data_IF_288981724445
#
_entry.id   IF_288981724445
#
_cell.length_a   1.000
_cell.length_b   1.000
_cell.length_c   1.000
_cell.angle_alpha   90.00
_cell.angle_beta   90.00
_cell.angle_gamma   90.00
#
_symmetry.space_group_name_H-M   'P 1'
#
loop_
_entity.id
_entity.type
_entity.pdbx_description
1 polymer ?
#
# COMPACT_ATOMS: atom_id res chain seq x y z
N UNK A 1 14.38 5.97 -16.85
CA UNK A 1 12.66 6.12 -17.93
C UNK A 1 11.86 7.27 -17.95
N UNK A 2 11.31 6.82 -16.81
CA UNK A 2 9.94 7.87 -16.53
C UNK A 2 10.32 9.41 -15.98
N UNK A 3 11.35 9.66 -15.66
CA UNK A 3 11.85 11.25 -15.28
C UNK A 3 12.31 11.42 -16.46
N UNK A 4 12.92 10.75 -17.68
CA UNK A 4 13.40 11.05 -18.45
C UNK A 4 12.60 11.49 -19.58
N UNK A 5 10.99 11.22 -19.33
CA UNK A 5 9.96 11.35 -20.39
C UNK A 5 9.31 12.83 -19.96
N UNK A 6 9.22 12.73 -18.37
CA UNK A 6 8.58 13.92 -17.85
C UNK A 6 9.61 15.32 -18.52
N UNK A 7 11.16 15.09 -18.06
CA UNK A 7 12.35 16.06 -18.73
C UNK A 7 11.85 16.43 -20.43
N UNK A 8 11.49 15.49 -21.15
CA UNK A 8 11.45 15.89 -22.56
C UNK A 8 9.68 16.26 -22.48
N UNK A 9 8.94 16.71 -21.62
CA UNK A 9 8.17 17.62 -22.08
C UNK A 9 6.62 16.84 -22.55
N UNK A 10 7.11 15.01 -22.15
CA UNK A 10 5.78 14.00 -22.24
C UNK A 10 4.92 14.05 -21.93
N UNK A 11 5.13 14.40 -20.44
CA UNK A 11 3.96 14.43 -19.15
C UNK A 11 4.21 15.70 -18.49
N UNK A 12 3.19 16.78 -17.58
CA UNK A 12 3.07 17.72 -17.20
C UNK A 12 3.74 17.05 -15.69
N UNK A 13 3.42 16.26 -15.23
CA UNK A 13 4.00 15.38 -14.01
C UNK A 13 3.52 14.18 -14.21
N UNK A 14 3.97 13.30 -12.56
CA UNK A 14 4.46 11.98 -12.89
C UNK A 14 4.14 11.84 -11.07
N UNK A 15 3.68 10.33 -11.13
CA UNK A 15 3.57 9.71 -9.42
C UNK A 15 4.23 8.99 -9.59
N UNK A 16 5.07 8.86 -8.68
CA UNK A 16 6.19 7.79 -8.13
C UNK A 16 6.75 7.54 -7.02
N UNK A 17 6.76 6.08 -6.56
CA UNK A 17 7.35 5.95 -5.30
C UNK A 17 8.35 6.77 -4.62
N UNK A 18 8.13 7.74 -3.57
CA UNK A 18 9.46 8.48 -3.23
C UNK A 18 10.66 7.97 -2.97
N UNK A 19 9.98 6.70 -1.74
CA UNK A 19 11.25 6.18 -1.33
C UNK A 19 12.62 5.91 -2.31
N UNK A 20 11.54 5.26 -3.53
CA UNK A 20 12.44 4.74 -4.64
C UNK A 20 13.40 5.88 -5.44
N UNK A 21 12.53 6.99 -5.36
CA UNK A 21 13.50 8.02 -6.02
C UNK A 21 14.72 8.44 -4.93
N UNK A 22 14.32 8.83 -3.54
CA UNK A 22 15.71 8.54 -2.41
C UNK A 22 16.61 7.63 -2.67
N UNK A 23 16.32 6.71 -2.16
CA UNK A 23 17.54 5.14 -2.11
C UNK A 23 18.17 5.24 -3.41
N UNK A 24 17.59 5.95 -4.56
CA UNK A 24 18.39 6.34 -6.14
C UNK A 24 19.40 7.40 -5.92
N UNK A 25 18.69 8.36 -5.14
CA UNK A 25 19.55 9.81 -4.76
C UNK A 25 19.27 10.36 -5.93
N UNK A 26 18.11 10.15 -6.79
CA UNK A 26 17.81 11.29 -8.11
C UNK A 26 17.27 12.35 -8.00
N UNK A 27 16.54 12.87 -6.46
CA UNK A 27 15.67 13.95 -6.78
C UNK A 27 16.12 15.00 -7.26
N UNK A 28 17.18 15.08 -7.52
CA UNK A 28 18.36 16.32 -8.57
C UNK A 28 18.10 16.17 -9.99
N UNK A 29 17.34 15.15 -10.05
CA UNK A 29 17.19 14.93 -11.46
C UNK A 29 15.85 15.53 -12.13
N UNK A 30 14.83 15.48 -11.11
CA UNK A 30 13.70 16.64 -11.38
C UNK A 30 13.46 17.83 -10.47
N UNK A 31 13.19 18.70 -11.73
CA UNK A 31 13.10 20.06 -11.10
C UNK A 31 12.02 20.48 -10.10
N UNK A 32 10.98 19.39 -9.67
CA UNK A 32 10.34 19.55 -8.71
C UNK A 32 9.71 17.98 -8.10
N UNK A 33 10.35 18.23 -6.58
CA UNK A 33 10.01 16.98 -6.20
C UNK A 33 9.04 16.99 -4.78
N UNK A 34 7.70 16.30 -5.12
CA UNK A 34 6.40 17.08 -3.34
C UNK A 34 6.15 15.42 -3.20
N UNK A 35 6.70 15.00 -2.14
CA UNK A 35 6.13 13.75 -1.18
C UNK A 35 4.81 14.14 -1.37
N UNK A 36 4.01 12.94 -1.20
CA UNK A 36 2.67 13.30 -0.90
C UNK A 36 2.19 12.24 0.32
N UNK A 37 1.73 13.33 1.34
CA UNK A 37 1.28 12.59 2.45
C UNK A 37 0.81 11.57 2.27
N UNK A 38 0.57 10.38 3.24
CA UNK A 38 -0.45 8.86 3.16
C UNK A 38 -2.17 9.55 3.38
N UNK A 39 -2.08 10.66 4.36
CA UNK A 39 -3.19 11.64 4.73
C UNK A 39 -4.31 11.92 2.89
N UNK A 40 -3.21 12.36 2.33
CA UNK A 40 -3.54 12.72 1.16
C UNK A 40 -4.07 11.44 0.06
N UNK A 41 -2.69 10.57 -0.19
CA UNK A 41 -2.98 10.03 -0.96
C UNK A 41 -2.75 8.11 -0.41
N UNK A 42 -3.55 7.38 -0.02
CA UNK A 42 -3.07 6.43 0.61
C UNK A 42 -2.52 5.03 -0.30
N UNK A 43 -1.24 4.86 -0.10
CA UNK A 43 -0.52 3.56 -1.38
C UNK A 43 -1.18 2.61 -1.11
N UNK A 44 -0.92 1.73 -2.10
CA UNK A 44 -1.40 0.30 -2.46
C UNK A 44 -0.80 -0.61 -1.17
N UNK A 45 -0.92 -1.53 -1.00
CA UNK A 45 -0.32 -2.48 0.18
C UNK A 45 0.91 -2.38 -0.30
N UNK A 46 2.11 -2.83 0.64
CA UNK A 46 3.43 -3.37 0.97
C UNK A 46 4.17 -1.89 0.05
N UNK A 47 3.47 -0.77 0.37
CA UNK A 47 4.28 0.18 -0.78
C UNK A 47 5.52 0.56 0.20
N UNK A 48 6.81 0.36 -0.25
CA UNK A 48 7.84 0.72 0.39
C UNK A 48 8.45 0.03 1.09
N UNK A 49 7.71 -1.58 1.43
CA UNK A 49 8.32 -2.67 2.23
C UNK A 49 9.38 -3.61 1.05
N UNK A 50 10.16 -3.83 1.00
CA UNK A 50 10.89 -5.34 0.65
C UNK A 50 10.57 -6.19 1.48
N UNK A 51 10.17 -7.31 0.27
CA UNK A 51 10.17 -8.86 0.59
C UNK A 51 11.32 -9.37 0.01
N UNK A 52 11.88 -10.04 0.84
CA UNK A 52 13.39 -11.30 0.24
C UNK A 52 12.61 -12.22 0.11
N UNK A 53 13.07 -13.09 -1.12
CA UNK A 53 12.21 -14.41 -1.28
C UNK A 53 13.66 -15.39 -1.31
N UNK A 54 14.03 -16.42 -0.44
CA UNK A 54 14.78 -17.36 -0.31
C UNK A 54 14.72 -18.79 -0.30
N UNK A 55 15.42 -19.74 -0.22
CA UNK A 55 14.73 -21.31 0.08
C UNK A 55 14.79 -21.38 1.46
N UNK A 56 14.14 -22.49 1.67
CA UNK A 56 13.87 -22.75 3.48
C UNK A 56 14.92 -23.46 3.96
N UNK A 57 15.92 -23.44 3.48
CA UNK A 57 17.15 -23.99 4.03
C UNK A 57 17.59 -23.19 5.28
N UNK A 58 17.32 -23.56 6.66
CA UNK A 58 17.91 -22.90 8.52
C UNK A 58 18.55 -22.03 8.44
N UNK A 59 20.13 -22.71 7.80
CA UNK A 59 21.12 -22.18 7.34
C UNK A 59 21.10 -20.61 6.62
N UNK A 60 20.32 -20.26 5.95
CA UNK A 60 19.74 -19.39 4.93
C UNK A 60 19.14 -18.69 5.80
N UNK A 61 18.28 -18.67 6.01
CA UNK A 61 17.37 -18.14 7.00
C UNK A 61 17.73 -17.20 8.37
N UNK A 62 18.75 -18.29 8.95
CA UNK A 62 19.11 -17.79 9.79
C UNK A 62 20.11 -16.42 9.46
N UNK A 63 20.79 -16.57 8.50
CA UNK A 63 21.63 -15.52 7.97
C UNK A 63 20.99 -14.17 7.82
N UNK A 64 19.53 -14.23 7.29
CA UNK A 64 19.09 -13.75 6.34
C UNK A 64 17.95 -12.70 8.04
N UNK A 65 17.85 -13.42 8.78
CA UNK A 65 16.90 -12.91 9.47
C UNK A 65 16.90 -11.55 10.23
N UNK A 66 18.76 -11.29 10.29
CA UNK A 66 18.63 -10.37 10.89
C UNK A 66 18.59 -8.94 10.17
N UNK A 67 17.98 -9.01 8.53
CA UNK A 67 17.05 -7.96 8.08
C UNK A 67 15.65 -7.95 8.29
N UNK A 68 14.66 -8.73 9.09
CA UNK A 68 13.86 -8.69 9.72
C UNK A 68 13.26 -7.31 10.41
N UNK A 69 12.45 -6.48 9.98
CA UNK A 69 12.58 -4.92 10.25
C UNK A 69 10.43 -5.60 11.37
N UNK A 70 10.77 -5.63 12.56
CA UNK A 70 9.11 -6.37 12.81
C UNK A 70 7.81 -5.62 12.91
N UNK A 71 8.60 -3.60 12.73
CA UNK A 71 7.17 -3.19 12.24
C UNK A 71 6.79 -3.41 11.10
N UNK A 72 7.86 -3.43 10.08
CA UNK A 72 7.35 -3.62 8.68
C UNK A 72 6.69 -4.92 8.11
N UNK A 73 6.71 -5.99 9.11
CA UNK A 73 6.41 -7.36 9.41
C UNK A 73 4.43 -6.73 9.76
N UNK A 74 4.84 -6.15 10.93
CA UNK A 74 2.99 -6.15 11.86
C UNK A 74 2.62 -5.19 10.19
N UNK A 75 2.87 -3.93 9.94
CA UNK A 75 2.34 -2.92 9.28
C UNK A 75 1.63 -3.89 7.93
N UNK A 76 3.38 -4.59 6.91
CA UNK A 76 2.85 -5.47 5.85
C UNK A 76 1.81 -6.74 6.05
N UNK A 77 1.71 -7.30 7.14
CA UNK A 77 0.80 -8.18 7.26
C UNK A 77 -0.68 -8.05 7.38
N UNK A 78 -0.65 -6.61 7.90
CA UNK A 78 -2.70 -6.02 8.04
C UNK A 78 -2.67 -5.73 6.66
N UNK A 79 -2.05 -4.56 5.82
CA UNK A 79 -2.12 -4.32 4.98
C UNK A 79 -2.31 -5.22 3.86
N UNK A 80 -1.82 -6.61 3.77
CA UNK A 80 -1.53 -7.65 3.20
C UNK A 80 -3.47 -8.30 3.36
N UNK A 81 -3.50 -8.60 4.60
CA UNK A 81 -4.59 -9.25 5.17
C UNK A 81 -6.08 -8.66 4.62
N UNK A 82 -6.20 -7.45 4.63
CA UNK A 82 -7.10 -6.82 4.24
C UNK A 82 -7.02 -6.43 3.27
N UNK A 83 -5.92 -7.06 1.70
CA UNK A 83 -6.45 -6.79 0.08
C UNK A 83 -7.04 -8.47 0.06
N UNK A 84 -6.00 -9.55 0.48
CA UNK A 84 -6.57 -10.96 0.36
C UNK A 84 -7.78 -11.01 0.93
N UNK A 85 -8.60 -10.41 2.07
CA UNK A 85 -9.75 -10.85 2.42
C UNK A 85 -10.38 -9.90 1.30
N UNK A 86 -10.35 -8.64 0.90
CA UNK A 86 -11.42 -8.42 -0.17
C UNK A 86 -11.56 -8.80 -1.24
N UNK A 87 -10.20 -10.12 -1.68
CA UNK A 87 -9.61 -10.69 -3.05
C UNK A 87 -9.58 -9.58 -4.42
N UNK A 88 -9.09 -8.78 -3.93
CA UNK A 88 -8.80 -7.24 -4.55
C UNK A 88 -7.31 -8.07 -5.23
N UNK A 89 -7.70 -8.19 -7.05
CA UNK A 89 -6.43 -8.17 -7.66
C UNK A 89 -5.75 -6.87 -8.08
N UNK A 90 -4.03 -6.97 -8.44
CA UNK A 90 -3.51 -5.70 -8.63
C UNK A 90 -3.80 -4.71 -9.59
N UNK A 91 -5.26 -5.05 -10.38
CA UNK A 91 -5.62 -4.20 -11.07
C UNK A 91 -6.56 -3.44 -10.75
N UNK A 92 -7.15 -3.47 -9.36
CA UNK A 92 -8.28 -2.33 -8.86
C UNK A 92 -7.65 -1.51 -7.85
N UNK A 93 -8.50 -0.28 -7.66
CA UNK A 93 -8.04 0.44 -7.28
C UNK A 93 -8.49 0.50 -5.58
N UNK A 94 -7.53 0.02 -4.78
CA UNK A 94 -7.16 -0.30 -3.74
C UNK A 94 -6.10 0.21 -2.88
N UNK A 95 -6.51 1.48 -2.20
CA UNK A 95 -5.09 1.32 -1.07
C UNK A 95 -5.68 1.00 0.13
N UNK A 96 -4.19 0.64 0.97
CA UNK A 96 -4.29 0.47 2.13
C UNK A 96 -3.04 0.93 2.96
N UNK A 97 -2.85 1.53 4.22
CA UNK A 97 -1.40 2.14 4.89
C UNK A 97 -1.95 1.44 6.48
N UNK A 98 -0.91 0.74 7.00
CA UNK A 98 -0.78 0.51 8.13
C UNK A 98 0.49 1.60 8.46
N UNK A 99 0.35 1.80 10.13
CA UNK A 99 1.02 3.10 10.42
C UNK A 99 1.50 2.68 12.09
N UNK A 100 1.95 2.08 12.66
CA UNK A 100 2.55 2.07 13.93
C UNK A 100 2.81 3.17 14.59
N UNK A 101 2.03 3.47 15.43
CA UNK A 101 1.64 5.22 16.18
C UNK A 101 2.65 5.27 17.76
N UNK A 102 2.47 4.14 18.24
CA UNK A 102 3.28 3.75 19.64
C UNK A 102 2.88 1.90 19.56
N UNK A 103 3.76 2.01 21.45
CA UNK A 103 3.61 0.45 21.30
C UNK A 103 2.90 -0.26 21.50
N UNK A 104 1.65 0.26 21.81
CA UNK A 104 0.26 -0.29 21.91
C UNK A 104 -0.93 -0.13 20.39
N UNK A 105 -0.37 0.78 19.63
CA UNK A 105 -1.24 1.39 18.83
C UNK A 105 -0.92 1.70 17.51
N UNK A 106 -1.63 0.66 16.45
CA UNK A 106 -1.83 0.86 14.83
C UNK A 106 -3.13 1.92 14.21
N UNK A 107 -2.43 2.52 13.62
CA UNK A 107 -3.67 3.52 12.69
C UNK A 107 -3.45 2.79 11.30
N UNK A 108 -4.69 2.44 10.81
CA UNK A 108 -5.11 1.91 9.27
C UNK A 108 -5.78 2.56 8.54
N UNK A 109 -5.35 3.06 7.49
CA UNK A 109 -6.44 4.28 6.48
C UNK A 109 -6.23 3.18 5.25
N UNK A 110 -7.42 2.99 4.39
CA UNK A 110 -7.95 2.09 3.62
C UNK A 110 -8.82 2.91 2.98
N UNK A 111 -8.91 2.78 1.40
CA UNK A 111 -9.79 3.12 0.51
C UNK A 111 -10.34 1.74 -0.35
N UNK A 112 -11.00 2.17 -1.11
CA UNK A 112 -11.95 0.96 -2.41
C UNK A 112 -12.32 2.05 -3.19
N UNK A 113 -12.35 2.03 -4.64
CA UNK A 113 -12.91 3.29 -5.17
C UNK A 113 -12.83 2.98 -6.71
N UNK A 114 -13.70 3.81 -7.27
CA UNK A 114 -14.07 3.36 -8.96
C UNK A 114 -12.74 4.77 -9.61
N UNK A 115 -11.80 3.84 -10.75
CA UNK A 115 -10.82 4.63 -11.62
C UNK A 115 -10.89 5.96 -11.13
N UNK A 116 -12.35 6.85 -11.59
CA UNK A 116 -12.53 8.34 -11.77
C UNK A 116 -12.64 8.52 -11.02
N UNK A 117 -12.81 7.92 -9.37
CA UNK A 117 -12.88 8.66 -8.17
C UNK A 117 -14.54 9.22 -8.09
N UNK A 118 -15.53 8.58 -8.67
CA UNK A 118 -17.18 9.19 -8.28
C UNK A 118 -17.43 8.60 -7.39
N UNK A 119 -16.68 7.46 -7.12
CA UNK A 119 -17.28 6.85 -5.90
C UNK A 119 -16.35 5.82 -5.35
N UNK A 120 -16.58 5.93 -3.62
CA UNK A 120 -15.02 5.17 -2.90
C UNK A 120 -15.78 4.93 -1.44
N UNK A 121 -15.19 3.66 -1.47
CA UNK A 121 -15.36 3.70 0.34
C UNK A 121 -14.15 3.56 1.07
N UNK A 122 -14.10 4.25 2.29
CA UNK A 122 -12.51 5.22 2.72
C UNK A 122 -12.90 4.93 4.39
N UNK A 123 -12.31 4.24 5.27
CA UNK A 123 -12.10 4.31 6.81
C UNK A 123 -10.47 4.50 7.29
N UNK A 124 -10.42 4.81 8.36
CA UNK A 124 -9.41 5.35 9.33
C UNK A 124 -9.66 5.14 10.48
N UNK A 125 -8.92 3.83 11.14
CA UNK A 125 -9.34 3.82 12.21
C UNK A 125 -7.67 3.19 13.19
N UNK A 126 -7.89 3.44 14.61
CA UNK A 126 -6.86 3.48 15.36
C UNK A 126 -7.06 1.58 16.32
N UNK A 127 -6.05 0.86 15.96
CA UNK A 127 -6.59 -0.55 16.55
C UNK A 127 -5.60 -1.27 17.72
N UNK A 128 -5.52 -1.99 18.33
CA UNK A 128 -4.05 -2.39 19.35
C UNK A 128 -3.31 -3.43 18.94
N UNK A 129 -2.41 -2.62 18.82
CA UNK A 129 -1.49 -3.61 17.91
C UNK A 129 -1.58 -5.18 17.94
N UNK A 130 -1.70 -5.93 19.24
CA UNK A 130 -1.25 -7.28 19.78
C UNK A 130 -2.37 -7.72 18.59
N UNK A 131 -2.94 -7.59 18.00
CA UNK A 131 -4.07 -7.74 17.59
C UNK A 131 -3.64 -7.85 16.59
N UNK A 132 -2.69 -7.27 15.84
CA UNK A 132 -2.59 -7.05 14.20
C UNK A 132 -3.06 -8.34 13.21
N UNK A 133 -2.69 -9.47 13.68
CA UNK A 133 -3.35 -10.77 12.67
C UNK A 133 -4.83 -10.30 12.10
N UNK A 134 -5.30 -9.98 12.86
CA UNK A 134 -6.60 -9.76 13.17
C UNK A 134 -7.55 -8.63 12.08
N UNK A 135 -6.62 -7.60 12.31
CA UNK A 135 -7.13 -5.70 11.96
C UNK A 135 -7.06 -5.89 10.31
N UNK A 136 -6.55 -5.92 9.72
CA UNK A 136 -7.14 -6.39 8.10
C UNK A 136 -7.80 -6.72 7.63
N UNK A 137 -7.77 -7.87 8.15
CA UNK A 137 -9.48 -8.92 7.99
C UNK A 137 -10.49 -7.97 8.57
N UNK A 138 -10.64 -7.96 9.73
CA UNK A 138 -11.98 -7.26 10.16
C UNK A 138 -11.90 -5.71 9.53
N UNK A 139 -11.23 -4.79 9.09
CA UNK A 139 -11.59 -3.90 8.08
C UNK A 139 -12.12 -4.24 7.25
N UNK A 140 -11.57 -5.42 6.20
CA UNK A 140 -11.99 -6.03 5.27
C UNK A 140 -13.14 -5.84 5.41
N UNK A 141 -13.57 -7.33 6.25
CA UNK A 141 -15.04 -7.21 6.50
C UNK A 141 -16.04 -5.94 6.58
N UNK A 142 -15.80 -4.71 7.28
CA UNK A 142 -16.43 -3.42 7.22
C UNK A 142 -16.85 -3.35 5.89
N UNK A 143 -15.72 -3.10 4.92
CA UNK A 143 -15.76 -2.86 3.41
C UNK A 143 -16.46 -3.82 2.50
N UNK A 144 -16.79 -4.86 3.16
CA UNK A 144 -17.62 -6.08 2.44
C UNK A 144 -19.24 -5.50 2.90
N UNK A 145 -19.16 -5.35 4.14
CA UNK A 145 -20.75 -4.86 4.74
C UNK A 145 -20.97 -3.40 4.11
N UNK A 146 -20.11 -2.63 3.74
CA UNK A 146 -20.23 -1.58 2.54
C UNK A 146 -20.41 -1.50 1.07
N UNK A 147 -20.59 -2.89 0.96
CA UNK A 147 -20.29 -3.22 -0.63
C UNK A 147 -19.68 -2.96 -1.41
N UNK A 148 -18.25 -3.15 -0.63
CA UNK A 148 -16.55 -3.19 -1.53
C UNK A 148 -16.75 -3.93 -2.53
N UNK A 149 -17.33 -5.36 -2.31
CA UNK A 149 -17.27 -6.14 -3.51
C UNK A 149 -18.25 -6.13 -4.86
N UNK A 150 -18.93 -5.13 -4.98
CA UNK A 150 -19.87 -4.42 -6.37
C UNK A 150 -18.65 -3.62 -6.43
N UNK A 151 -18.03 -2.87 -5.59
CA UNK A 151 -17.94 -2.03 -6.13
C UNK A 151 -16.71 -2.07 -6.49
N UNK A 152 -15.66 -3.42 -6.47
CA UNK A 152 -14.69 -4.08 -7.14
C UNK A 152 -14.39 -4.41 -7.87
N UNK A 153 -15.92 -5.21 -8.66
CA UNK A 153 -16.21 -6.01 -9.55
C UNK A 153 -16.47 -4.44 -10.93
N UNK A 154 -16.96 -3.68 -10.15
CA UNK A 154 -17.63 -2.68 -11.48
C UNK A 154 -16.36 -1.65 -11.82
N UNK A 155 -15.22 -1.54 -10.80
CA UNK A 155 -14.15 -0.61 -11.27
C UNK A 155 -13.16 -1.81 -12.14
N UNK A 156 -12.96 -3.30 -12.05
CA UNK A 156 -12.39 -4.23 -12.83
C UNK A 156 -12.98 -4.07 -14.25
N UNK A 157 -14.41 -3.99 -14.24
CA UNK A 157 -14.97 -3.99 -15.34
C UNK A 157 -14.77 -2.26 -16.04
N UNK A 158 -14.27 -1.12 -15.94
CA UNK A 158 -13.81 0.12 -16.54
C UNK A 158 -12.44 -0.01 -16.59
N UNK A 159 -11.89 -0.67 -15.77
CA UNK A 159 -10.23 -0.83 -16.16
C UNK A 159 -10.12 -1.37 -17.49
N UNK A 160 -10.64 -2.68 -17.64
CA UNK A 160 -10.99 -2.91 -19.43
C UNK A 160 -11.67 -2.15 -20.43
N UNK A 161 -11.66 -1.33 -20.42
CA UNK A 161 -12.51 -0.65 -21.45
C UNK A 161 -10.89 0.43 -22.08
#
# INVERSE_FOLDING_TARGET
TRIAKLNAGEYDAIILAATGIQKLGIENEVKYFNPISTDVMIPSMGQATLGIETTNDPKVLEIISVLNDADAHIESTIERSFVDTLQGGCQVPIGVKATIIDENSIRVQAIVGLPDGSEYISEDITAEIKEFEKIGQNLAQKFIDKGAKELLERAEKLAFK
#
